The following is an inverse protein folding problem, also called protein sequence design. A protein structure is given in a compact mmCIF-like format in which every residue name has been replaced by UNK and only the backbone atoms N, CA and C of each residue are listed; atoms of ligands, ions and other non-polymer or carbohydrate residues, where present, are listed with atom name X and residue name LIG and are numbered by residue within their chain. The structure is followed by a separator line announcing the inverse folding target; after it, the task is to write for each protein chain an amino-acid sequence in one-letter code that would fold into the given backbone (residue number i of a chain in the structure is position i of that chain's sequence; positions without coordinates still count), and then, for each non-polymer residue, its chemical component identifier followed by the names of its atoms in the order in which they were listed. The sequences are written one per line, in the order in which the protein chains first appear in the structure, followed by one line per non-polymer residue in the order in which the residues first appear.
data_IF_053926365843
#
_entry.id   IF_053926365843
#
_cell.length_a   1.000
_cell.length_b   1.000
_cell.length_c   1.000
_cell.angle_alpha   90.00
_cell.angle_beta   90.00
_cell.angle_gamma   90.00
#
_symmetry.space_group_name_H-M   'P 1'
#
loop_
_entity.id
_entity.type
_entity.pdbx_description
1 polymer ?
#
# COMPACT_ATOMS: atom_id res chain seq x y z
N UNK A 1 32.33 -68.23 19.82
CA UNK A 1 32.15 -69.76 18.60
C UNK A 1 30.93 -70.14 18.39
N UNK A 2 30.51 -70.04 16.65
CA UNK A 2 29.40 -70.67 16.74
C UNK A 2 29.94 -71.65 15.18
N UNK A 3 29.42 -72.40 14.87
CA UNK A 3 28.31 -72.82 15.08
C UNK A 3 27.95 -75.10 14.97
N UNK A 4 26.63 -74.98 14.65
CA UNK A 4 25.99 -76.23 13.78
C UNK A 4 25.93 -77.62 14.96
N UNK A 5 24.37 -78.15 14.76
CA UNK A 5 23.49 -78.51 14.30
C UNK A 5 23.31 -79.32 13.39
N UNK A 6 21.86 -80.49 14.13
CA UNK A 6 21.21 -81.40 13.17
C UNK A 6 19.69 -81.54 13.52
N UNK A 7 18.90 -81.47 12.71
CA UNK A 7 18.03 -82.62 12.26
C UNK A 7 17.17 -83.05 12.86
N UNK A 8 15.85 -83.07 12.91
CA UNK A 8 15.28 -83.57 11.48
C UNK A 8 13.45 -83.66 11.78
N UNK A 9 12.87 -82.79 11.17
CA UNK A 9 11.89 -82.88 10.08
C UNK A 9 10.36 -83.63 10.71
N UNK A 10 9.26 -83.68 10.92
CA UNK A 10 8.44 -84.21 10.14
C UNK A 10 6.78 -83.23 10.21
N UNK A 11 6.57 -82.99 9.11
CA UNK A 11 5.13 -83.43 7.92
C UNK A 11 3.79 -82.60 8.72
N UNK A 12 3.55 -81.58 7.76
CA UNK A 12 2.13 -82.45 7.09
C UNK A 12 1.31 -81.25 6.42
N UNK A 13 1.06 -81.17 5.06
CA UNK A 13 0.90 -80.31 4.17
C UNK A 13 -0.02 -79.80 4.82
N UNK A 14 -1.11 -78.38 3.93
CA UNK A 14 -2.20 -78.64 3.39
C UNK A 14 -2.61 -77.27 2.93
N UNK A 15 -3.07 -77.72 1.33
CA UNK A 15 -3.23 -76.46 0.19
C UNK A 15 -4.70 -75.94 0.44
N UNK A 16 -4.52 -74.43 0.36
CA UNK A 16 -5.25 -74.04 -0.57
C UNK A 16 -4.85 -72.35 -0.71
N UNK A 17 -4.63 -72.44 -2.46
CA UNK A 17 -5.39 -71.11 -2.53
C UNK A 17 -5.26 -70.05 -2.32
N UNK A 18 -4.41 -69.11 -3.49
CA UNK A 18 -4.26 -67.47 -4.15
C UNK A 18 -4.98 -66.86 -3.38
N UNK A 19 -4.32 -65.44 -3.12
CA UNK A 19 -4.55 -64.32 -3.74
C UNK A 19 -3.79 -62.99 -3.66
N UNK A 20 -3.65 -62.36 -4.51
CA UNK A 20 -2.67 -61.37 -4.64
C UNK A 20 -3.34 -59.79 -4.25
N UNK A 21 -2.95 -58.55 -4.02
CA UNK A 21 -3.34 -58.15 -2.41
C UNK A 21 -4.43 -57.12 -2.72
N UNK A 22 -5.47 -57.08 -1.86
CA UNK A 22 -6.59 -56.68 -1.50
C UNK A 22 -6.76 -55.53 -0.16
N UNK A 23 -6.65 -54.17 -0.40
CA UNK A 23 -6.46 -52.90 0.49
C UNK A 23 -5.54 -51.89 0.90
N UNK A 24 -5.31 -51.56 -0.44
CA UNK A 24 -5.31 -49.90 -0.78
C UNK A 24 -6.30 -49.43 -0.64
N UNK A 25 -6.94 -49.30 0.01
CA UNK A 25 -8.48 -49.05 0.67
C UNK A 25 -8.22 -47.65 1.19
N UNK A 26 -7.79 -46.36 0.86
CA UNK A 26 -8.70 -45.27 1.16
C UNK A 26 -8.77 -44.87 2.93
N UNK A 27 -7.55 -44.37 3.25
CA UNK A 27 -7.05 -43.21 4.13
C UNK A 27 -7.96 -42.28 3.57
N UNK A 28 -9.04 -41.73 3.33
CA UNK A 28 -9.45 -40.50 3.10
C UNK A 28 -10.19 -40.20 4.37
N UNK A 29 -9.00 -40.28 5.65
CA UNK A 29 -9.33 -39.26 6.38
C UNK A 29 -8.92 -37.64 6.69
N UNK A 30 -9.40 -37.47 8.07
CA UNK A 30 -9.06 -35.57 8.11
C UNK A 30 -7.84 -34.92 8.23
N UNK A 31 -7.04 -36.12 8.00
CA UNK A 31 -5.52 -36.15 8.17
C UNK A 31 -4.80 -35.76 6.69
N UNK A 32 -5.15 -36.42 5.81
CA UNK A 32 -4.78 -36.55 4.59
C UNK A 32 -4.77 -35.09 4.26
N UNK A 33 -6.40 -34.40 4.25
CA UNK A 33 -6.90 -33.11 3.95
C UNK A 33 -5.85 -32.07 4.62
N UNK A 34 -5.64 -32.45 6.04
CA UNK A 34 -4.89 -31.23 6.77
C UNK A 34 -3.30 -31.47 6.29
N UNK A 35 -2.51 -32.67 6.08
CA UNK A 35 -1.38 -32.42 5.29
C UNK A 35 -1.54 -32.09 3.93
N UNK A 36 -2.23 -31.70 3.43
CA UNK A 36 -2.10 -31.48 1.96
C UNK A 36 -2.84 -30.08 1.96
N UNK A 37 -3.85 -29.17 2.53
CA UNK A 37 -3.50 -28.01 3.94
C UNK A 37 -2.27 -27.23 4.10
N UNK A 38 -1.76 -27.71 4.62
CA UNK A 38 -0.30 -27.32 5.30
C UNK A 38 0.54 -27.32 4.15
N UNK A 39 0.67 -28.32 3.68
CA UNK A 39 1.93 -28.10 2.11
C UNK A 39 1.24 -27.04 1.44
N UNK A 40 -0.15 -26.52 0.67
CA UNK A 40 -0.12 -25.40 0.30
C UNK A 40 -0.10 -24.14 0.99
N UNK A 41 -0.33 -24.08 2.26
CA UNK A 41 0.27 -23.15 2.95
C UNK A 41 1.88 -22.58 2.89
N UNK A 42 2.31 -23.80 3.05
CA UNK A 42 3.81 -23.45 2.83
C UNK A 42 4.09 -23.67 1.48
N UNK A 43 3.73 -23.80 0.34
CA UNK A 43 4.02 -23.53 -1.05
C UNK A 43 3.68 -21.65 -1.12
N UNK A 44 2.27 -21.29 -0.67
CA UNK A 44 2.08 -19.87 -0.63
C UNK A 44 3.20 -19.41 -0.28
N UNK A 45 3.93 -19.41 1.00
CA UNK A 45 5.02 -18.81 1.95
C UNK A 45 6.32 -18.78 1.24
N UNK A 46 6.57 -20.25 0.59
CA UNK A 46 7.74 -20.02 -0.15
C UNK A 46 7.68 -19.60 -1.35
N UNK A 47 6.82 -19.13 -2.23
CA UNK A 47 5.83 -18.10 -3.15
C UNK A 47 6.46 -16.85 -3.18
N UNK A 48 6.04 -16.43 -2.11
CA UNK A 48 6.05 -14.63 -1.07
C UNK A 48 7.84 -14.78 -1.28
N UNK A 49 8.20 -15.74 -0.29
CA UNK A 49 9.84 -15.25 0.09
C UNK A 49 10.48 -15.66 -1.70
N UNK A 50 10.05 -16.17 -2.47
CA UNK A 50 10.97 -15.98 -3.89
C UNK A 50 10.71 -14.82 -4.70
N UNK A 51 9.08 -13.94 -4.45
CA UNK A 51 8.71 -12.78 -4.94
C UNK A 51 9.54 -11.46 -4.51
N UNK A 52 9.71 -11.78 -3.11
CA UNK A 52 10.88 -10.76 -1.97
C UNK A 52 12.01 -10.63 -2.69
N UNK A 53 12.78 -11.84 -3.07
CA UNK A 53 14.55 -11.94 -3.66
C UNK A 53 14.37 -11.67 -4.98
N UNK A 54 13.24 -11.12 -5.71
CA UNK A 54 13.59 -10.75 -7.08
C UNK A 54 13.10 -8.93 -7.08
N UNK A 55 12.52 -8.66 -5.86
CA UNK A 55 12.44 -7.34 -5.81
C UNK A 55 13.72 -6.59 -5.11
N UNK A 56 14.68 -7.18 -4.48
CA UNK A 56 15.59 -6.43 -3.70
C UNK A 56 16.72 -7.01 -4.17
N UNK A 57 17.53 -5.85 -4.01
CA UNK A 57 19.30 -6.01 -4.69
C UNK A 57 19.60 -7.24 -4.14
N UNK A 58 20.62 -7.82 -5.17
CA UNK A 58 21.52 -8.95 -4.44
C UNK A 58 20.83 -10.41 -3.32
N UNK A 59 19.83 -10.33 -3.76
CA UNK A 59 18.92 -11.17 -2.60
C UNK A 59 18.74 -12.41 -2.75
N UNK A 60 19.60 -13.07 -4.12
CA UNK A 60 19.05 -14.07 -4.67
C UNK A 60 19.41 -15.31 -4.35
N UNK A 61 20.52 -15.21 -3.24
CA UNK A 61 21.37 -16.02 -2.32
C UNK A 61 21.22 -16.15 -0.78
N UNK A 62 20.56 -15.28 -0.19
CA UNK A 62 20.44 -14.91 1.21
C UNK A 62 19.34 -16.01 1.94
N UNK A 63 19.72 -16.32 2.81
CA UNK A 63 18.79 -17.44 3.72
C UNK A 63 17.51 -16.39 4.24
N UNK A 64 16.41 -17.26 4.56
CA UNK A 64 15.06 -16.89 5.14
C UNK A 64 15.22 -15.41 6.03
N UNK A 65 15.85 -15.82 7.16
CA UNK A 65 16.26 -15.04 8.09
C UNK A 65 16.92 -13.28 7.86
N UNK A 66 18.07 -13.53 6.35
CA UNK A 66 18.60 -12.34 6.12
C UNK A 66 17.69 -11.66 5.09
N UNK A 67 17.61 -12.44 4.33
CA UNK A 67 16.22 -11.94 3.70
C UNK A 67 14.96 -11.13 4.15
N UNK A 68 14.65 -11.50 5.28
CA UNK A 68 13.67 -10.87 6.27
C UNK A 68 14.14 -9.75 6.73
N UNK A 69 15.14 -10.27 7.33
CA UNK A 69 16.50 -8.56 7.62
C UNK A 69 16.54 -7.06 6.98
N UNK A 70 16.95 -8.10 5.71
CA UNK A 70 17.17 -6.98 4.33
C UNK A 70 15.96 -6.42 3.98
N UNK A 71 14.90 -7.05 3.51
CA UNK A 71 13.19 -6.22 3.39
C UNK A 71 13.34 -5.30 4.57
N UNK A 72 13.52 -5.50 5.85
CA UNK A 72 13.06 -4.62 6.59
C UNK A 72 13.73 -3.18 6.10
N UNK A 73 15.23 -3.69 6.37
CA UNK A 73 16.36 -2.93 6.06
C UNK A 73 15.80 -1.92 4.51
N UNK A 74 15.62 -2.35 3.54
CA UNK A 74 15.34 -1.46 2.12
C UNK A 74 13.71 -0.91 2.17
N UNK A 75 13.04 -1.62 3.25
CA UNK A 75 11.54 -0.86 2.75
C UNK A 75 12.00 0.54 3.92
N UNK A 76 12.75 0.36 5.08
CA UNK A 76 12.95 2.02 5.91
C UNK A 76 13.74 2.48 5.08
N UNK A 77 14.88 2.34 4.30
CA UNK A 77 15.66 3.13 3.46
C UNK A 77 14.57 3.97 2.65
N UNK A 78 13.96 3.18 1.35
CA UNK A 78 12.67 3.89 0.55
C UNK A 78 11.92 4.73 1.14
N UNK A 79 11.38 4.46 2.19
CA UNK A 79 10.98 5.45 3.20
C UNK A 79 11.28 6.80 3.53
N UNK A 80 13.07 6.59 3.51
CA UNK A 80 13.35 7.61 4.36
C UNK A 80 13.64 8.53 3.19
N UNK A 81 13.95 8.08 1.66
CA UNK A 81 14.48 8.64 0.43
C UNK A 81 13.21 9.34 -0.16
N UNK A 82 12.01 8.87 0.30
CA UNK A 82 10.56 9.14 -0.08
C UNK A 82 9.98 10.42 0.35
N UNK A 83 11.14 10.39 1.79
CA UNK A 83 10.53 11.33 2.87
C UNK A 83 11.42 12.46 2.93
N UNK A 84 12.38 12.21 2.13
CA UNK A 84 13.34 13.24 1.91
C UNK A 84 12.95 14.26 0.43
N UNK A 85 12.86 13.14 -0.70
CA UNK A 85 12.29 13.48 -1.79
C UNK A 85 10.79 14.50 -1.19
N UNK A 86 9.81 14.10 -0.80
CA UNK A 86 8.85 15.08 -0.45
C UNK A 86 8.92 16.28 0.74
N UNK A 87 10.06 16.01 1.66
CA UNK A 87 10.65 17.45 2.13
C UNK A 87 10.54 18.73 1.54
N UNK A 88 11.13 18.24 -0.09
CA UNK A 88 11.37 19.31 -1.02
C UNK A 88 9.86 19.29 -1.02
N UNK A 89 9.32 21.05 -1.00
CA UNK A 89 7.69 21.33 -1.15
C UNK A 89 7.04 21.00 -2.44
N UNK A 90 8.52 20.82 -3.40
CA UNK A 90 8.48 20.85 -5.10
C UNK A 90 7.44 19.78 -5.18
N UNK A 91 7.30 18.73 -4.56
CA UNK A 91 6.84 17.61 -4.84
C UNK A 91 5.83 16.66 -4.25
N UNK A 92 4.93 16.54 -4.72
CA UNK A 92 3.34 16.14 -5.11
C UNK A 92 3.52 14.62 -4.59
N UNK A 93 4.63 13.94 -3.83
CA UNK A 93 4.00 12.49 -3.64
C UNK A 93 2.80 12.29 -2.49
N UNK A 94 2.40 11.63 -2.45
CA UNK A 94 1.74 11.41 -1.26
C UNK A 94 2.08 10.80 -0.01
N UNK A 95 1.93 11.24 1.15
CA UNK A 95 2.54 10.40 2.37
C UNK A 95 1.60 9.10 2.97
N UNK A 96 2.05 8.46 4.06
CA UNK A 96 1.25 7.63 4.46
C UNK A 96 -0.40 7.87 5.24
N UNK A 97 -0.18 9.15 5.57
CA UNK A 97 -0.53 9.32 6.81
C UNK A 97 -1.90 11.13 6.02
N UNK A 98 -2.37 11.40 6.74
CA UNK A 98 -3.53 12.58 6.13
C UNK A 98 -3.33 13.31 6.95
N UNK A 99 -2.45 14.85 5.94
CA UNK A 99 -1.90 16.05 6.42
C UNK A 99 -2.54 17.06 5.87
N UNK A 100 -2.35 18.12 6.38
CA UNK A 100 -2.71 19.69 5.87
C UNK A 100 -2.01 20.40 6.30
N UNK A 101 -1.14 21.33 5.58
CA UNK A 101 -0.56 22.46 5.97
C UNK A 101 -0.34 23.10 5.12
N UNK A 102 -0.11 24.69 5.23
CA UNK A 102 -0.09 25.94 5.17
C UNK A 102 1.20 26.90 5.56
N UNK A 103 2.06 27.39 4.12
CA UNK A 103 3.39 27.79 4.05
C UNK A 103 2.98 29.00 3.36
N UNK A 104 3.24 30.24 4.10
CA UNK A 104 3.26 31.71 3.64
C UNK A 104 4.41 32.33 2.97
N UNK A 105 4.08 32.44 1.52
CA UNK A 105 5.12 32.87 0.66
C UNK A 105 5.32 34.59 1.44
N UNK A 106 6.54 35.19 1.06
CA UNK A 106 6.72 36.57 0.83
C UNK A 106 5.70 37.30 0.14
N UNK A 107 5.65 38.17 1.24
CA UNK A 107 4.53 39.33 0.26
C UNK A 107 5.15 39.90 -1.10
N UNK A 108 4.36 39.48 -2.00
CA UNK A 108 4.92 40.18 -3.48
C UNK A 108 4.76 41.48 -3.56
N UNK A 109 5.43 42.65 -2.99
CA UNK A 109 5.49 44.16 -2.93
C UNK A 109 5.51 44.03 -5.20
N UNK A 110 4.32 44.01 -5.55
CA UNK A 110 4.51 44.50 -7.08
C UNK A 110 4.79 45.51 -7.21
N UNK A 111 6.10 46.49 -7.66
CA UNK A 111 6.46 47.54 -8.14
C UNK A 111 6.00 47.66 -9.71
N UNK A 112 4.70 48.05 -10.01
CA UNK A 112 3.88 48.25 -11.23
C UNK A 112 3.02 49.60 -11.21
N UNK A 113 3.30 50.92 -11.45
CA UNK A 113 2.97 51.72 -11.32
C UNK A 113 1.73 51.60 -12.59
N UNK A 114 0.37 51.98 -11.98
CA UNK A 114 -0.73 51.71 -11.97
C UNK A 114 -2.07 51.16 -11.49
N UNK A 115 -2.93 51.65 -10.99
CA UNK A 115 -4.25 51.75 -9.99
C UNK A 115 -4.73 50.67 -9.65
N UNK A 116 -4.86 50.87 -8.65
CA UNK A 116 -5.61 49.73 -7.22
C UNK A 116 -4.77 48.63 -7.32
N UNK A 117 -2.77 48.67 -6.19
CA UNK A 117 -2.71 47.61 -6.60
C UNK A 117 -3.08 46.70 -5.22
N UNK A 118 -3.78 45.82 -5.71
CA UNK A 118 -4.39 44.46 -4.35
C UNK A 118 -2.74 43.74 -4.31
N UNK A 119 -2.89 44.47 -2.95
CA UNK A 119 -1.83 42.85 -2.62
C UNK A 119 -2.14 42.06 -1.91
N UNK A 120 -2.22 41.50 -2.73
CA UNK A 120 -2.27 40.10 -3.09
C UNK A 120 -1.13 38.90 -2.55
N UNK A 121 -1.56 38.39 -1.44
CA UNK A 121 -0.41 37.27 -0.92
C UNK A 121 -0.42 35.99 -1.13
N UNK A 122 0.30 35.98 -1.83
CA UNK A 122 1.11 34.73 -2.21
C UNK A 122 0.92 33.32 -0.84
N UNK A 123 0.52 32.20 -1.17
CA UNK A 123 0.49 31.00 0.30
C UNK A 123 0.41 29.87 -0.50
N UNK A 124 1.11 28.91 -0.31
CA UNK A 124 1.22 27.52 -0.62
C UNK A 124 0.71 26.50 0.41
N UNK A 125 -0.50 25.75 -0.10
CA UNK A 125 -0.89 24.58 0.53
C UNK A 125 -1.10 23.42 0.21
N UNK A 126 -1.13 22.57 1.01
CA UNK A 126 -1.11 21.39 0.66
C UNK A 126 -1.96 20.29 1.55
N UNK A 127 -2.88 19.27 1.30
CA UNK A 127 -3.45 18.21 1.28
C UNK A 127 -2.92 16.49 0.70
N UNK A 128 -3.04 15.88 1.98
CA UNK A 128 -2.70 14.60 1.29
C UNK A 128 -3.89 13.71 1.98
N UNK A 129 -4.62 13.42 1.21
CA UNK A 129 -5.98 12.19 1.83
C UNK A 129 -6.15 11.03 1.29
N UNK A 130 -6.46 9.70 1.62
CA UNK A 130 -7.30 9.13 0.41
C UNK A 130 -8.13 9.30 -0.43
N UNK A 131 -7.76 9.18 -1.33
CA UNK A 131 -8.60 9.63 -2.97
C UNK A 131 -10.62 8.95 -2.72
N UNK A 132 -11.20 10.09 -3.63
CA UNK A 132 -12.35 9.45 -3.20
C UNK A 132 -13.06 10.80 -4.38
N UNK A 133 -14.71 10.09 -4.79
CA UNK A 133 -15.00 10.85 -5.91
C UNK A 133 -15.04 12.01 -5.18
N UNK A 134 -15.41 13.56 -5.82
CA UNK A 134 -15.55 14.56 -5.39
C UNK A 134 -14.31 15.11 -4.36
N UNK A 135 -13.41 14.89 -4.16
CA UNK A 135 -12.08 15.42 -3.65
C UNK A 135 -12.22 16.93 -4.34
N UNK A 136 -11.49 16.91 -5.02
CA UNK A 136 -11.24 17.93 -6.40
C UNK A 136 -12.77 18.91 -6.06
N UNK A 137 -13.94 18.58 -6.10
CA UNK A 137 -14.72 19.88 -5.99
C UNK A 137 -14.73 20.26 -4.57
N UNK A 138 -14.60 19.16 -3.43
CA UNK A 138 -14.39 19.77 -2.28
C UNK A 138 -13.42 20.65 -1.72
N UNK A 139 -11.95 20.36 -2.30
CA UNK A 139 -10.99 21.34 -2.06
C UNK A 139 -11.03 22.48 -2.79
N UNK A 140 -11.77 22.66 -4.22
CA UNK A 140 -12.36 23.98 -5.24
C UNK A 140 -13.31 24.75 -3.96
N UNK A 141 -14.10 24.09 -3.44
CA UNK A 141 -14.87 24.70 -2.35
C UNK A 141 -14.50 25.39 -1.24
N UNK A 142 -13.82 24.67 -0.18
CA UNK A 142 -12.88 24.65 0.75
C UNK A 142 -11.94 25.80 0.29
N UNK A 143 -11.51 26.09 -1.16
CA UNK A 143 -10.83 26.94 -1.31
C UNK A 143 -11.57 28.73 -1.22
N UNK A 144 -12.32 28.75 -2.18
CA UNK A 144 -13.14 29.55 -2.75
C UNK A 144 -14.16 29.91 -1.17
N UNK A 145 -14.11 29.15 -0.28
CA UNK A 145 -14.90 29.90 0.59
C UNK A 145 -14.03 30.88 1.44
N UNK A 146 -13.19 30.67 1.87
CA UNK A 146 -12.14 31.23 2.33
C UNK A 146 -11.64 32.90 1.04
N UNK A 147 -12.00 33.04 0.22
CA UNK A 147 -12.17 33.97 -1.16
C UNK A 147 -10.11 33.85 -1.38
N UNK A 148 -9.95 32.42 -1.50
CA UNK A 148 -8.64 32.59 -2.12
C UNK A 148 -8.98 32.29 -3.55
N UNK A 149 -7.99 32.12 -4.31
CA UNK A 149 -8.12 31.87 -5.76
C UNK A 149 -6.37 30.82 -6.11
N UNK A 150 -6.86 29.81 -6.53
CA UNK A 150 -5.96 29.25 -6.86
C UNK A 150 -5.28 29.20 -8.34
N UNK A 151 -3.77 29.63 -8.20
CA UNK A 151 -3.10 30.04 -9.28
C UNK A 151 -2.54 28.91 -10.04
N UNK A 152 -1.94 27.65 -8.91
CA UNK A 152 -0.79 27.05 -9.58
C UNK A 152 -1.78 25.79 -9.39
N UNK A 153 -2.10 24.49 -9.57
CA UNK A 153 -2.12 22.97 -8.43
C UNK A 153 -1.23 22.04 -8.79
N UNK A 154 -0.43 21.25 -8.36
CA UNK A 154 0.23 20.49 -8.41
C UNK A 154 -0.42 18.90 -7.55
N UNK A 155 -0.96 17.79 -8.76
CA UNK A 155 -2.01 16.92 -7.82
C UNK A 155 -1.05 15.48 -8.56
N UNK A 156 -0.62 14.75 -7.25
CA UNK A 156 -0.52 13.28 -7.66
C UNK A 156 -1.16 12.17 -6.78
N UNK A 157 -1.55 11.26 -7.61
CA UNK A 157 -2.55 10.44 -7.11
C UNK A 157 -2.01 8.80 -6.69
N UNK A 158 -1.60 8.20 -5.42
CA UNK A 158 -0.65 6.93 -5.82
C UNK A 158 -1.24 6.36 -5.01
N UNK A 159 -1.30 5.19 -4.95
CA UNK A 159 -2.00 4.04 -4.03
C UNK A 159 -3.17 4.17 -3.37
N UNK A 160 -4.31 4.88 -3.66
CA UNK A 160 -5.11 5.52 -3.53
C UNK A 160 -5.58 6.50 -2.49
N UNK A 161 -3.78 6.91 -2.77
CA UNK A 161 -3.74 8.52 -2.07
C UNK A 161 -3.58 9.55 -2.69
N UNK A 162 -4.40 10.43 -2.44
CA UNK A 162 -4.28 12.03 -3.23
C UNK A 162 -3.26 12.83 -2.63
N UNK A 163 -2.33 13.36 -3.29
CA UNK A 163 -1.78 15.04 -2.25
C UNK A 163 -2.02 16.01 -3.49
N UNK A 164 -2.65 17.34 -2.97
CA UNK A 164 -2.59 18.42 -3.74
C UNK A 164 -1.90 19.59 -3.22
N UNK A 165 -1.17 19.97 -3.91
CA UNK A 165 -0.55 21.55 -3.65
C UNK A 165 -1.04 22.36 -4.04
N UNK A 166 -1.33 23.31 -3.97
CA UNK A 166 -2.02 24.27 -4.14
C UNK A 166 -1.36 26.08 -3.74
N UNK A 167 -0.83 26.67 -5.17
CA UNK A 167 -0.66 28.19 -4.88
C UNK A 167 -1.79 28.81 -4.73
N UNK A 168 -2.22 29.29 -3.90
CA UNK A 168 -3.72 30.63 -3.95
C UNK A 168 -2.26 31.94 -3.66
N UNK A 169 -3.33 33.28 -4.09
CA UNK A 169 -3.46 33.91 -3.76
C UNK A 169 -5.04 34.42 -3.13
N UNK A 170 -4.41 35.15 -2.22
CA UNK A 170 -5.24 35.60 -0.75
C UNK A 170 -5.19 36.93 -0.85
N UNK A 171 -6.24 37.73 -0.93
CA UNK A 171 -6.45 39.43 -0.31
C UNK A 171 -5.92 39.46 1.06
N UNK A 172 -5.88 41.12 0.79
CA UNK A 172 -5.39 41.72 1.84
C UNK A 172 -6.14 41.22 3.41
N UNK A 173 -7.54 41.65 2.90
CA UNK A 173 -8.14 41.58 4.07
C UNK A 173 -8.60 40.69 5.13
N UNK A 174 -8.10 39.47 4.58
CA UNK A 174 -7.99 38.32 5.49
C UNK A 174 -6.75 38.09 6.41
N UNK A 175 -6.88 39.09 7.26
CA UNK A 175 -5.69 38.84 8.25
C UNK A 175 -5.66 37.35 9.12
N UNK A 176 -6.43 36.79 9.11
CA UNK A 176 -7.13 35.59 9.82
C UNK A 176 -6.71 34.49 8.44
N UNK A 177 -6.55 34.84 6.99
CA UNK A 177 -6.34 33.90 5.87
C UNK A 177 -5.82 32.27 6.04
N UNK A 178 -4.51 32.25 7.13
CA UNK A 178 -3.68 30.94 7.24
C UNK A 178 -4.37 29.99 7.86
N UNK A 179 -4.89 29.94 9.20
CA UNK A 179 -5.97 29.49 9.94
C UNK A 179 -7.23 28.78 9.55
N UNK A 180 -7.81 30.13 9.17
CA UNK A 180 -9.06 29.92 8.22
C UNK A 180 -8.62 28.78 6.83
N UNK A 181 -8.09 28.82 6.04
CA UNK A 181 -7.78 28.15 4.96
C UNK A 181 -6.80 26.39 5.82
N UNK A 182 -6.24 26.56 6.31
CA UNK A 182 -6.23 25.53 7.13
C UNK A 182 -7.32 24.52 7.95
N UNK A 183 -7.54 25.06 8.63
CA UNK A 183 -9.26 24.23 8.71
C UNK A 183 -10.50 23.98 7.47
N UNK A 184 -10.38 25.18 6.88
CA UNK A 184 -11.10 24.97 5.54
C UNK A 184 -10.79 23.44 4.57
N UNK A 185 -9.60 23.33 4.23
CA UNK A 185 -8.92 22.27 4.07
C UNK A 185 -9.01 21.26 5.02
N UNK A 186 -9.18 21.39 6.21
CA UNK A 186 -9.03 20.34 7.77
C UNK A 186 -10.42 19.77 7.26
N UNK A 187 -11.42 20.56 7.24
CA UNK A 187 -12.89 20.04 6.90
C UNK A 187 -13.38 19.00 5.77
N UNK A 188 -12.33 19.34 4.93
CA UNK A 188 -12.31 18.31 4.01
C UNK A 188 -11.49 16.60 4.19
N UNK A 189 -10.64 17.19 4.84
CA UNK A 189 -10.62 15.57 5.45
C UNK A 189 -11.66 14.48 6.51
N UNK A 190 -12.40 15.61 7.18
CA UNK A 190 -13.49 15.15 8.03
C UNK A 190 -14.50 15.06 7.15
N UNK A 191 -15.12 15.51 6.48
CA UNK A 191 -16.32 14.83 5.23
C UNK A 191 -16.39 13.59 5.11
N UNK A 192 -14.94 12.87 5.43
CA UNK A 192 -15.14 11.18 5.09
C UNK A 192 -15.65 10.41 5.76
N UNK A 193 -16.63 11.02 6.52
CA UNK A 193 -17.31 9.82 7.43
C UNK A 193 -19.10 9.76 6.89
N UNK A 194 -18.95 11.02 6.09
CA UNK A 194 -20.65 10.35 5.21
C UNK A 194 -20.33 10.12 3.90
N UNK A 195 -18.77 9.46 3.69
CA UNK A 195 -19.04 8.38 2.38
C UNK A 195 -17.91 7.10 2.77
N UNK A 196 -17.66 6.45 3.45
CA UNK A 196 -17.52 5.54 4.37
C UNK A 196 -19.11 5.20 4.54
N UNK A 197 -20.29 5.38 4.58
CA UNK A 197 -21.62 4.58 4.29
C UNK A 197 -21.86 4.05 2.89
N UNK A 198 -20.98 5.28 1.66
CA UNK A 198 -21.65 5.03 0.26
C UNK A 198 -20.65 4.19 0.20
N UNK A 199 -19.35 4.10 0.41
CA UNK A 199 -18.37 2.95 -0.02
C UNK A 199 -18.44 1.87 0.35
N UNK A 200 -19.37 1.13 0.40
CA UNK A 200 -19.21 -0.59 -0.05
C UNK A 200 -18.94 -0.41 -1.80
N UNK A 201 -18.25 0.11 -2.34
CA UNK A 201 -17.40 -0.01 -3.40
C UNK A 201 -16.56 -1.09 -3.43
N UNK A 202 -17.24 -2.53 -3.89
CA UNK A 202 -17.25 -3.80 -4.68
C UNK A 202 -15.79 -3.70 -5.22
N UNK A 203 -15.16 -4.38 -4.70
CA UNK A 203 -13.78 -5.13 -5.39
C UNK A 203 -13.82 -5.05 -6.60
N UNK A 204 -12.94 -4.11 -7.30
CA UNK A 204 -12.52 -4.07 -8.64
C UNK A 204 -11.92 -5.39 -8.61
N UNK A 205 -12.27 -6.41 -9.27
CA UNK A 205 -11.26 -7.75 -9.25
C UNK A 205 -10.28 -7.11 -10.40
N UNK A 206 -9.38 -6.79 -10.37
CA UNK A 206 -8.35 -6.83 -11.46
C UNK A 206 -8.28 -7.96 -12.45
N UNK A 207 -9.23 -7.65 -13.65
CA UNK A 207 -9.05 -8.87 -14.15
C UNK A 207 -7.48 -9.04 -15.10
N UNK A 208 -7.53 -10.30 -14.59
CA UNK A 208 -5.95 -10.99 -14.92
C UNK A 208 -6.25 -11.10 -16.65
N UNK A 209 -5.60 -10.04 -17.19
CA UNK A 209 -5.38 -9.89 -18.79
C UNK A 209 -3.91 -8.91 -18.82
N UNK A 210 -3.03 -9.90 -18.60
CA UNK A 210 -1.62 -9.87 -18.93
C UNK A 210 -0.99 -11.32 -18.83
N UNK A 211 -1.17 -11.87 -19.95
CA UNK A 211 -0.78 -13.05 -20.09
C UNK A 211 -0.99 -12.95 -21.85
N UNK A 212 0.33 -12.87 -22.44
CA UNK A 212 0.58 -12.49 -24.04
C UNK A 212 0.58 -11.44 -24.59
N UNK A 213 1.76 -10.61 -24.52
CA UNK A 213 2.79 -11.27 -25.97
C UNK A 213 4.11 -11.81 -25.43
#
# INVERSE_FOLDING_TARGET
MVPVGSDEADMAAMDAECSPPAAAATRSGPSRSHSEAERKRRQRINAHLATLRTLLPAASRMDKAALLGEVVRHVRELRGEADAAAAGAAVAVPGEGDEVGVEEGQHCCCHGAGERAATTRRVRAWVCCADRPGLMSELGRAVRSVSARAVRAEIATVGGRTRSVLELDVGEGASSSRPALQAALRAVLLSREDLLAAECYKRQRFSAHLARV
#
